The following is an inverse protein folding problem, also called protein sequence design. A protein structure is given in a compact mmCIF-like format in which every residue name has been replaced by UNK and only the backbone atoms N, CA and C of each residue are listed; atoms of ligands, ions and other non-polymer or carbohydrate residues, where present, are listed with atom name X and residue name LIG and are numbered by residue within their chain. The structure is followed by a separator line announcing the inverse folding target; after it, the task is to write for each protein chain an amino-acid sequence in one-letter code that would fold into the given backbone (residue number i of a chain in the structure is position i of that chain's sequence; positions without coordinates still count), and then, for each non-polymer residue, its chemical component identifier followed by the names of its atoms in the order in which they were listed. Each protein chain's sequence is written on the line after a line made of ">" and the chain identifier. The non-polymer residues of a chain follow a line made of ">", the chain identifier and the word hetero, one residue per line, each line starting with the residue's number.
data_IF_157477474834
#
_entry.id   IF_157477474834
#
_cell.length_a   1.000
_cell.length_b   1.000
_cell.length_c   1.000
_cell.angle_alpha   90.00
_cell.angle_beta   90.00
_cell.angle_gamma   90.00
#
_symmetry.space_group_name_H-M   'P 1'
#
loop_
_entity.id
_entity.type
_entity.pdbx_description
1 polymer ?
#
# COMPACT_ATOMS: atom_id res chain seq x y z
N UNK A 1 14.98 7.53 -8.95
CA UNK A 1 14.76 7.10 -7.76
C UNK A 1 16.07 6.42 -6.73
N UNK A 2 16.02 6.27 -5.59
CA UNK A 2 15.49 4.85 -4.97
C UNK A 2 14.95 4.08 -4.74
N UNK A 3 15.40 2.87 -4.62
CA UNK A 3 14.34 1.66 -4.94
C UNK A 3 13.39 1.71 -3.96
N UNK A 4 12.50 1.01 -4.11
CA UNK A 4 11.64 0.36 -2.67
C UNK A 4 12.16 -0.81 -2.03
N UNK A 5 13.26 -1.76 -2.87
CA UNK A 5 13.42 -2.99 -2.23
C UNK A 5 14.36 -2.69 -1.30
N UNK A 6 15.02 -1.64 -1.07
CA UNK A 6 15.36 -0.46 0.16
C UNK A 6 14.70 -0.62 1.26
N UNK A 7 13.12 -0.53 1.29
CA UNK A 7 12.41 0.29 2.23
C UNK A 7 11.09 -0.98 2.52
N UNK A 8 11.21 -2.13 1.92
CA UNK A 8 10.40 -3.32 1.84
C UNK A 8 11.56 -4.47 1.81
N UNK A 9 11.30 -5.25 2.92
CA UNK A 9 11.47 -6.76 2.43
C UNK A 9 10.68 -7.34 1.69
N UNK A 10 10.70 -7.49 0.47
CA UNK A 10 10.13 -8.42 0.06
C UNK A 10 10.65 -9.63 -0.10
N UNK A 11 11.36 -10.09 0.46
CA UNK A 11 12.27 -11.66 0.94
C UNK A 11 12.23 -12.14 2.56
N UNK A 12 11.77 -12.80 2.58
CA UNK A 12 11.93 -14.04 4.14
C UNK A 12 12.35 -14.88 3.63
N UNK A 13 13.16 -15.32 2.67
CA UNK A 13 13.29 -16.53 1.92
C UNK A 13 14.61 -16.71 1.10
N UNK A 14 15.94 -16.27 1.46
CA UNK A 14 17.20 -16.46 0.76
C UNK A 14 18.18 -17.65 1.56
N UNK A 15 16.93 -18.62 1.48
CA UNK A 15 18.01 -20.01 1.80
C UNK A 15 17.88 -21.08 0.21
N UNK A 16 18.94 -20.90 -0.34
CA UNK A 16 18.94 -21.55 -1.45
C UNK A 16 18.41 -22.68 -2.00
N UNK A 17 17.84 -24.22 -0.99
CA UNK A 17 17.34 -25.10 -1.38
C UNK A 17 15.89 -25.12 -0.97
N UNK A 18 15.21 -26.38 -1.70
CA UNK A 18 13.88 -26.98 -0.89
C UNK A 18 12.62 -26.41 -1.68
N UNK A 19 11.72 -27.39 -1.43
CA UNK A 19 10.69 -27.87 -2.85
C UNK A 19 9.18 -27.34 -2.77
N UNK A 20 8.56 -27.25 -3.73
CA UNK A 20 7.69 -26.28 -4.67
C UNK A 20 6.34 -26.62 -3.96
N UNK A 21 6.41 -26.85 -2.16
CA UNK A 21 4.88 -26.91 -1.49
C UNK A 21 5.30 -25.40 -0.38
N UNK A 22 6.22 -24.82 -0.32
CA UNK A 22 6.35 -23.81 0.87
C UNK A 22 5.57 -22.34 0.26
N UNK A 23 4.18 -22.11 0.86
CA UNK A 23 3.72 -21.22 0.34
C UNK A 23 4.54 -19.61 1.17
N UNK A 24 5.46 -18.80 0.43
CA UNK A 24 5.86 -17.94 0.00
C UNK A 24 4.94 -17.03 0.92
N UNK A 25 4.72 -16.64 1.85
CA UNK A 25 4.33 -15.24 2.72
C UNK A 25 4.46 -14.50 1.62
N UNK A 26 4.49 -13.50 0.56
CA UNK A 26 4.80 -11.82 0.24
C UNK A 26 4.31 -11.30 1.14
N UNK A 27 4.78 -11.47 2.73
CA UNK A 27 4.51 -10.45 3.27
C UNK A 27 5.16 -9.53 3.42
N UNK A 28 5.02 -7.95 2.70
CA UNK A 28 5.19 -6.72 2.67
C UNK A 28 5.94 -6.39 3.92
N UNK A 29 6.87 -6.78 4.32
CA UNK A 29 7.21 -5.85 6.03
C UNK A 29 8.06 -5.04 5.77
N UNK A 30 7.15 -3.89 6.16
CA UNK A 30 7.96 -2.55 6.67
C UNK A 30 8.92 -2.90 7.70
N UNK A 31 10.30 -2.24 7.13
CA UNK A 31 11.31 -1.98 8.48
C UNK A 31 10.63 -0.53 9.23
N UNK A 32 10.61 -0.42 9.90
CA UNK A 32 10.64 1.02 10.49
C UNK A 32 11.76 1.73 10.41
N UNK A 33 12.84 0.76 10.53
CA UNK A 33 14.73 1.43 10.57
C UNK A 33 14.94 1.91 9.10
N UNK A 34 14.38 0.60 8.19
CA UNK A 34 14.48 1.03 6.59
C UNK A 34 13.66 2.69 6.31
N UNK A 35 12.40 3.16 6.89
CA UNK A 35 11.45 3.66 6.67
C UNK A 35 12.22 5.53 7.17
N UNK A 36 12.67 5.02 7.78
CA UNK A 36 13.64 6.51 8.65
C UNK A 36 15.12 6.43 8.41
N UNK A 37 15.89 5.66 7.59
CA UNK A 37 17.01 5.29 7.07
C UNK A 37 16.62 5.81 5.61
N UNK A 38 15.88 5.91 4.62
CA UNK A 38 15.71 5.81 3.47
C UNK A 38 14.61 6.39 2.71
N UNK A 39 13.67 6.69 3.78
CA UNK A 39 12.36 7.91 2.93
C UNK A 39 12.79 9.06 4.06
N UNK A 40 12.17 10.28 2.91
CA UNK A 40 12.89 11.87 3.96
C UNK A 40 11.31 11.68 4.70
N UNK A 41 11.76 12.73 5.93
CA UNK A 41 11.02 12.62 7.21
C UNK A 41 9.76 13.17 6.93
N UNK A 42 9.46 13.95 5.88
CA UNK A 42 7.89 14.13 5.56
C UNK A 42 7.26 13.30 4.93
N UNK A 43 7.57 12.27 4.60
CA UNK A 43 7.16 11.34 4.06
C UNK A 43 6.61 10.26 4.99
N UNK A 44 7.17 9.82 5.55
CA UNK A 44 7.58 8.16 6.63
C UNK A 44 6.28 8.18 7.42
N UNK A 45 4.90 8.87 7.94
CA UNK A 45 4.34 8.51 7.96
C UNK A 45 3.45 7.67 6.82
N UNK A 46 3.26 8.65 6.00
CA UNK A 46 2.53 8.27 4.87
C UNK A 46 3.06 7.31 4.40
N UNK A 47 3.56 6.42 3.87
CA UNK A 47 4.32 5.38 3.74
C UNK A 47 3.77 4.36 4.70
N UNK A 48 4.21 4.27 5.93
CA UNK A 48 3.73 3.45 6.87
C UNK A 48 2.44 3.24 7.07
N UNK A 49 1.26 4.67 6.70
CA UNK A 49 0.14 4.00 6.25
C UNK A 49 -0.49 3.37 5.23
N UNK A 50 0.49 3.79 3.96
CA UNK A 50 0.67 3.03 2.78
C UNK A 50 0.14 1.87 3.04
N UNK A 51 1.64 1.18 3.20
CA UNK A 51 1.77 -0.55 4.03
C UNK A 51 0.44 -1.23 4.83
N UNK A 52 0.18 -0.12 5.78
CA UNK A 52 -0.82 -0.87 6.52
C UNK A 52 -2.62 -0.99 5.97
N UNK A 53 -2.14 -0.15 4.87
CA UNK A 53 -3.45 0.23 4.06
C UNK A 53 -3.28 -1.39 3.21
N UNK A 54 -1.75 -1.41 2.27
CA UNK A 54 -1.38 -2.79 1.84
C UNK A 54 -2.05 -4.14 2.09
N UNK A 55 -1.70 -4.20 3.60
CA UNK A 55 -1.59 -5.69 4.50
C UNK A 55 -3.24 -5.76 4.75
N UNK A 56 -4.16 -4.48 5.03
CA UNK A 56 -5.44 -4.83 4.95
C UNK A 56 -6.13 -4.94 3.90
N UNK A 57 -5.91 -4.31 2.91
CA UNK A 57 -6.73 -4.14 1.51
C UNK A 57 -6.04 -5.86 0.95
N UNK A 58 -4.83 -5.55 0.73
CA UNK A 58 -4.54 -7.04 -0.03
C UNK A 58 -5.22 -8.37 0.70
N UNK A 59 -4.30 -8.73 1.82
CA UNK A 59 -4.14 -9.79 2.68
C UNK A 59 -5.92 -9.83 3.44
N UNK A 60 -6.46 -9.24 4.16
CA UNK A 60 -7.68 -8.69 4.68
C UNK A 60 -8.78 -9.14 3.51
N UNK A 61 -8.82 -7.98 2.79
CA UNK A 61 -9.54 -8.29 1.45
C UNK A 61 -9.76 -8.75 0.13
N UNK A 62 -8.20 -9.39 -0.41
CA UNK A 62 -8.20 -9.86 -1.70
C UNK A 62 -8.41 -8.46 -2.66
N UNK A 63 -7.91 -7.50 -2.72
CA UNK A 63 -7.78 -6.31 -3.02
C UNK A 63 -6.71 -6.41 -4.05
N UNK A 64 -6.26 -6.96 -5.12
CA UNK A 64 -5.38 -6.48 -6.02
C UNK A 64 -4.42 -5.30 -6.10
N UNK A 65 -3.33 -5.66 -6.64
CA UNK A 65 -2.55 -4.43 -7.29
C UNK A 65 -3.29 -3.73 -7.99
N UNK A 66 -3.41 -2.14 -8.04
CA UNK A 66 -4.06 -1.23 -9.08
C UNK A 66 -2.41 -0.76 -9.87
N UNK A 67 -3.02 -0.38 -11.55
CA UNK A 67 -2.47 0.74 -12.12
C UNK A 67 -2.39 1.93 -11.95
N UNK A 68 -3.78 2.35 -11.89
CA UNK A 68 -4.07 3.74 -11.26
C UNK A 68 -3.20 5.09 -10.50
N UNK A 69 -2.25 5.98 -10.92
CA UNK A 69 -1.68 6.42 -10.08
C UNK A 69 -2.52 7.57 -9.13
N UNK A 70 -3.66 7.39 -8.95
CA UNK A 70 -4.58 7.99 -8.23
C UNK A 70 -5.32 6.78 -6.94
N UNK A 71 -4.48 6.12 -6.74
CA UNK A 71 -4.50 4.79 -5.78
C UNK A 71 -3.86 4.43 -4.75
N UNK A 72 -4.38 4.31 -4.00
CA UNK A 72 -3.19 3.38 -2.68
C UNK A 72 -2.69 2.57 -3.11
N UNK A 73 -3.24 1.67 -3.82
CA UNK A 73 -3.13 0.00 -4.07
C UNK A 73 -2.09 0.57 -5.52
N UNK A 74 -2.14 1.23 -5.55
CA UNK A 74 -1.06 1.88 -6.93
C UNK A 74 0.81 1.00 -6.52
N UNK A 75 0.62 -0.08 -7.70
CA UNK A 75 2.43 -0.88 -7.68
C UNK A 75 3.44 0.65 -8.54
N UNK A 76 4.11 0.98 -7.39
CA UNK A 76 4.97 1.95 -7.37
C UNK A 76 6.45 0.95 -7.54
N UNK A 77 7.44 1.90 -7.84
CA UNK A 77 8.71 1.19 -8.36
C UNK A 77 10.19 2.49 -7.28
N UNK A 78 9.25 3.09 -7.16
CA UNK A 78 10.44 4.35 -6.48
C UNK A 78 9.58 4.89 -5.28
N UNK A 79 10.58 5.31 -4.35
CA UNK A 79 10.15 6.41 -3.29
C UNK A 79 9.66 7.79 -4.41
N UNK A 80 9.95 8.25 -5.38
CA UNK A 80 9.64 9.27 -5.96
C UNK A 80 8.04 9.19 -6.41
N UNK A 81 7.36 8.07 -6.67
CA UNK A 81 6.24 7.77 -7.25
C UNK A 81 5.15 7.78 -6.12
N UNK A 82 5.80 6.78 -5.25
CA UNK A 82 4.96 7.01 -3.94
C UNK A 82 5.02 8.16 -3.45
N UNK A 83 5.79 9.48 -3.57
CA UNK A 83 5.08 10.52 -2.91
C UNK A 83 4.00 10.86 -3.46
N UNK A 84 3.90 10.78 -4.87
CA UNK A 84 3.00 11.74 -5.52
C UNK A 84 1.38 10.22 -5.89
N UNK A 85 1.27 9.35 -4.91
CA UNK A 85 0.22 8.31 -4.64
C UNK A 85 -0.43 9.25 -3.61
N UNK A 86 -1.57 9.13 -3.43
CA UNK A 86 -2.78 9.64 -2.57
C UNK A 86 -2.76 7.99 -1.38
N UNK A 87 -3.63 8.49 -0.18
CA UNK A 87 -3.86 7.13 0.44
C UNK A 87 -5.30 7.23 0.93
N UNK A 88 -5.57 7.24 -0.89
CA UNK A 88 -7.04 6.77 -0.77
C UNK A 88 -6.87 5.74 -2.16
N UNK A 89 -8.57 4.94 -2.29
CA UNK A 89 -8.77 4.05 -3.11
C UNK A 89 -9.11 4.90 -4.40
N UNK A 90 -8.58 4.70 -5.65
CA UNK A 90 -9.90 4.99 -6.68
C UNK A 90 -11.23 4.69 -6.90
N UNK A 91 -11.85 5.46 -8.09
CA UNK A 91 -13.19 4.76 -7.88
C UNK A 91 -13.57 3.37 -8.12
N UNK A 92 -12.52 2.65 -9.05
CA UNK A 92 -12.41 1.52 -9.45
C UNK A 92 -12.49 0.19 -8.22
N UNK A 93 -11.14 0.72 -7.62
CA UNK A 93 -11.16 -0.02 -6.14
C UNK A 93 -12.19 -0.03 -4.71
N UNK A 94 -12.62 1.05 -5.04
CA UNK A 94 -14.11 1.07 -4.23
C UNK A 94 -14.92 0.64 -4.32
N UNK A 95 -15.35 0.60 -6.08
CA UNK A 95 -16.43 -0.20 -6.23
C UNK A 95 -16.32 -2.17 -6.36
N UNK A 96 -14.91 -2.53 -6.10
CA UNK A 96 -14.62 -3.39 -5.87
C UNK A 96 -15.12 -4.05 -4.24
N UNK A 97 -14.38 -2.99 -3.57
CA UNK A 97 -15.03 -3.08 -1.88
C UNK A 97 -16.70 -2.94 -1.62
N UNK A 98 -17.26 -2.41 -2.34
CA UNK A 98 -18.77 -2.47 -2.39
C UNK A 98 -19.26 -3.84 -2.59
N UNK A 99 -18.78 -4.15 -4.39
CA UNK A 99 -19.25 -5.64 -4.56
C UNK A 99 -19.33 -6.78 -3.11
N UNK A 100 -18.29 -6.15 -2.89
CA UNK A 100 -17.84 -7.21 -1.21
C UNK A 100 -18.52 -7.24 -0.17
N UNK A 101 -19.45 -6.02 -0.33
CA UNK A 101 -20.13 -5.86 1.19
C UNK A 101 -19.31 -4.96 1.94
N UNK A 102 -18.33 -4.39 1.75
CA UNK A 102 -17.25 -3.60 2.65
C UNK A 102 -17.78 -2.62 2.65
N UNK A 103 -18.03 -1.87 1.39
CA UNK A 103 -18.07 -0.30 1.64
C UNK A 103 -19.85 -0.42 1.20
N UNK A 104 -21.18 0.74 1.49
CA UNK A 104 -22.16 0.08 1.30
C UNK A 104 -22.44 1.62 0.20
N UNK A 105 -22.15 2.72 0.84
CA UNK A 105 -22.16 3.60 0.05
C UNK A 105 -20.60 4.41 -0.47
N UNK A 106 -20.28 3.80 -2.12
CA UNK A 106 -19.04 4.45 -2.26
C UNK A 106 -18.55 5.69 -2.51
N UNK A 107 -19.38 6.83 -2.94
CA UNK A 107 -19.31 8.32 -3.16
C UNK A 107 -19.15 8.99 -1.89
N UNK A 108 -20.05 8.32 -0.99
CA UNK A 108 -19.87 9.26 0.15
C UNK A 108 -19.01 8.63 1.23
N UNK A 109 -18.02 7.25 1.09
CA UNK A 109 -17.05 6.97 1.86
C UNK A 109 -15.74 7.56 0.74
N UNK A 110 -15.53 7.53 -0.48
CA UNK A 110 -14.70 8.28 -1.05
C UNK A 110 -14.39 10.08 -0.67
N UNK A 111 -15.61 10.63 -0.63
CA UNK A 111 -15.52 12.25 -0.51
C UNK A 111 -15.23 12.32 1.19
N UNK A 112 -15.68 11.16 2.12
CA UNK A 112 -14.78 11.27 3.55
C UNK A 112 -13.86 10.99 3.75
N UNK A 113 -13.06 9.90 3.16
CA UNK A 113 -11.44 10.05 3.42
C UNK A 113 -10.84 11.09 2.41
N UNK A 114 -11.02 11.18 1.28
CA UNK A 114 -10.75 12.90 0.77
C UNK A 114 -10.28 13.66 1.63
N UNK A 115 -11.68 14.22 2.33
CA UNK A 115 -11.83 15.24 3.13
C UNK A 115 -10.71 15.01 4.36
N UNK A 116 -10.87 13.50 4.95
CA UNK A 116 -9.98 13.81 6.14
C UNK A 116 -8.53 13.51 6.03
N UNK A 117 -8.28 13.13 4.46
CA UNK A 117 -6.91 13.24 4.22
C UNK A 117 -6.33 14.87 3.78
N UNK A 118 -7.14 15.63 3.14
CA UNK A 118 -7.10 17.03 3.38
C UNK A 118 -6.67 18.00 4.43
N UNK A 119 -7.72 17.79 5.29
CA UNK A 119 -7.40 17.96 6.92
C UNK A 119 -5.84 17.80 7.75
N UNK A 120 -5.82 16.31 7.67
CA UNK A 120 -4.36 16.47 7.87
C UNK A 120 -3.21 16.23 7.48
N UNK A 121 -3.64 17.40 5.92
CA UNK A 121 -2.19 17.07 5.08
C UNK A 121 -1.63 15.79 4.70
N UNK A 122 -2.06 14.78 4.13
CA UNK A 122 -1.56 13.89 3.78
C UNK A 122 -1.93 13.27 2.41
#
# INVERSE_FOLDING_TARGET
>A
GKDLAWVYSTDVGEDDDWEEDDPRIDAWVVSTHQVESFVPPRMQIKEVCKVLLYCVLLEALGLHICENLDCVMNNNDSVGEMEKVPLRLCPTCMRKLHLMGVVEDVPATHCRVASFLAEKGL
#
